data_IF_687957006594
#
_entry.id   IF_687957006594
#
_cell.length_a   1.000
_cell.length_b   1.000
_cell.length_c   1.000
_cell.angle_alpha   90.00
_cell.angle_beta   90.00
_cell.angle_gamma   90.00
#
_symmetry.space_group_name_H-M   'P 1'
#
loop_
_entity.id
_entity.type
_entity.pdbx_description
1 polymer ?
#
# COMPACT_ATOMS: atom_id res chain seq x y z
N UNK A 1 18.39 11.59 -21.99
CA UNK A 1 17.31 11.88 -20.85
C UNK A 1 17.88 13.06 -19.71
N UNK A 2 16.97 13.67 -19.69
CA UNK A 2 17.21 15.18 -18.59
C UNK A 2 16.95 14.41 -17.27
N UNK A 3 17.78 14.65 -16.69
CA UNK A 3 17.52 14.32 -15.05
C UNK A 3 16.67 16.01 -14.97
N UNK A 4 15.24 15.34 -14.62
CA UNK A 4 14.66 16.53 -13.84
C UNK A 4 14.91 16.92 -12.65
N UNK A 5 15.86 18.08 -12.53
CA UNK A 5 15.91 18.50 -11.15
C UNK A 5 14.92 18.23 -10.33
N UNK A 6 15.20 17.35 -8.98
CA UNK A 6 14.18 17.72 -7.95
C UNK A 6 13.85 19.11 -7.50
N UNK A 7 12.54 19.94 -8.09
CA UNK A 7 12.33 20.81 -7.15
C UNK A 7 12.13 20.95 -5.71
N UNK A 8 12.53 21.42 -4.93
CA UNK A 8 12.24 21.51 -3.70
C UNK A 8 10.93 21.75 -3.59
N UNK A 9 10.23 21.30 -3.46
CA UNK A 9 8.80 21.30 -3.18
C UNK A 9 8.50 22.07 -1.97
N UNK A 10 7.62 23.19 -1.36
CA UNK A 10 7.39 24.15 -0.90
C UNK A 10 6.20 23.94 -0.17
N UNK A 11 5.17 24.24 1.22
CA UNK A 11 4.00 24.36 1.90
C UNK A 11 3.06 24.66 0.94
N UNK A 12 2.66 23.99 0.46
CA UNK A 12 1.37 24.59 -0.33
C UNK A 12 1.32 24.12 -1.41
N UNK A 13 2.35 23.83 -2.36
CA UNK A 13 2.38 23.00 -3.72
C UNK A 13 1.43 22.04 -3.90
N UNK A 14 1.06 21.46 -4.88
CA UNK A 14 -0.03 20.78 -5.40
C UNK A 14 1.23 18.98 -5.17
N UNK A 15 0.38 18.48 -4.87
CA UNK A 15 1.29 17.26 -4.50
C UNK A 15 1.35 16.38 -6.31
N UNK A 16 2.11 16.02 -6.78
CA UNK A 16 2.34 15.34 -8.00
C UNK A 16 1.48 13.97 -8.23
N UNK A 17 1.78 13.29 -6.75
CA UNK A 17 1.99 11.84 -7.04
C UNK A 17 0.41 11.41 -6.44
N UNK A 18 0.22 10.19 -5.97
CA UNK A 18 -0.88 9.72 -5.89
C UNK A 18 -0.98 9.85 -4.11
N UNK A 19 -2.12 10.46 -3.29
CA UNK A 19 -2.54 10.21 -2.07
C UNK A 19 -2.42 9.84 -1.39
N UNK A 20 -1.47 8.94 -0.63
CA UNK A 20 -1.19 7.56 0.01
C UNK A 20 -0.41 7.97 1.50
N UNK A 21 -0.38 7.16 2.06
CA UNK A 21 0.86 6.91 3.14
C UNK A 21 -0.06 6.55 4.95
N UNK A 22 0.54 6.77 5.91
CA UNK A 22 -0.12 6.49 7.11
C UNK A 22 -0.78 7.39 7.59
N UNK A 23 -2.43 7.60 7.96
CA UNK A 23 -3.51 8.43 8.30
C UNK A 23 -3.01 9.17 9.60
N UNK A 24 -2.67 10.09 9.85
CA UNK A 24 -2.65 10.81 11.15
C UNK A 24 -4.54 11.69 11.26
N UNK A 25 -4.68 12.67 12.16
CA UNK A 25 -5.24 13.49 12.68
C UNK A 25 -4.64 14.75 13.34
N UNK A 26 -5.17 15.97 13.10
CA UNK A 26 -4.53 16.99 13.77
C UNK A 26 -6.19 18.27 14.27
N UNK A 27 -5.66 18.60 15.40
CA UNK A 27 -6.66 19.75 15.54
C UNK A 27 -5.98 21.19 15.66
N UNK A 28 -6.97 22.28 16.14
CA UNK A 28 -6.31 23.49 16.38
C UNK A 28 -5.50 23.73 17.80
N UNK A 29 -5.95 23.05 18.52
CA UNK A 29 -5.06 22.86 19.67
C UNK A 29 -3.81 22.28 19.66
N UNK A 30 -3.66 21.99 18.50
CA UNK A 30 -2.15 21.61 18.27
C UNK A 30 -2.04 19.79 18.81
N UNK A 31 -2.76 18.96 18.72
CA UNK A 31 -2.77 17.72 19.29
C UNK A 31 -3.00 17.25 17.70
N UNK A 32 -2.03 15.82 17.55
CA UNK A 32 -1.66 15.17 16.50
C UNK A 32 -2.16 14.08 17.07
N UNK A 33 -2.93 12.75 16.35
CA UNK A 33 -2.96 11.40 16.95
C UNK A 33 -3.49 10.63 16.11
N UNK A 34 -3.47 9.17 16.29
CA UNK A 34 -3.40 8.13 15.00
C UNK A 34 -5.06 7.62 15.92
N UNK A 35 -5.58 6.70 14.76
CA UNK A 35 -6.79 6.28 14.70
C UNK A 35 -7.26 5.07 14.46
N UNK A 36 -7.61 3.79 14.86
CA UNK A 36 -7.84 2.66 14.48
C UNK A 36 -8.99 2.69 13.62
N UNK A 37 -9.91 3.15 13.79
CA UNK A 37 -10.98 3.36 12.65
C UNK A 37 -11.93 4.18 13.08
N UNK A 38 -13.07 5.17 12.19
CA UNK A 38 -13.75 6.04 12.63
C UNK A 38 -13.94 5.82 13.84
N UNK A 39 -13.77 6.51 14.95
CA UNK A 39 -14.78 6.64 16.57
C UNK A 39 -13.77 5.83 16.99
N UNK A 40 -12.53 4.83 16.85
CA UNK A 40 -11.83 3.80 17.12
C UNK A 40 -11.26 4.71 18.54
N UNK A 41 -10.26 3.61 18.50
CA UNK A 41 -9.44 3.79 19.73
C UNK A 41 -8.08 5.37 19.39
N UNK A 42 -7.85 6.44 20.05
CA UNK A 42 -7.01 7.94 19.56
C UNK A 42 -6.15 7.59 20.40
N UNK A 43 -4.91 7.57 19.72
CA UNK A 43 -3.42 7.33 20.10
C UNK A 43 -2.69 8.56 19.96
N UNK A 44 -2.28 9.61 21.29
CA UNK A 44 -1.51 10.75 20.67
C UNK A 44 -0.21 11.16 20.47
N UNK A 45 0.18 11.51 19.88
CA UNK A 45 1.63 11.94 19.52
C UNK A 45 2.31 13.24 21.03
N UNK A 46 3.62 12.53 21.25
CA UNK A 46 3.87 13.08 22.16
C UNK A 46 4.73 13.99 21.95
N UNK A 47 6.07 13.59 21.04
CA UNK A 47 6.39 14.12 20.25
C UNK A 47 7.15 14.09 18.85
N UNK A 48 7.48 14.71 18.24
CA UNK A 48 8.24 15.17 17.15
C UNK A 48 7.23 15.67 15.91
N UNK A 49 6.07 16.45 16.15
CA UNK A 49 5.25 16.83 15.62
C UNK A 49 5.15 18.72 15.12
N UNK A 50 5.93 18.99 15.94
CA UNK A 50 6.10 20.69 16.11
C UNK A 50 6.50 21.19 14.67
N UNK A 51 6.87 20.82 14.10
CA UNK A 51 6.94 21.57 12.16
C UNK A 51 5.98 20.78 11.66
N UNK A 52 5.62 19.65 11.73
CA UNK A 52 4.74 19.36 11.07
C UNK A 52 3.12 20.61 11.08
N UNK A 53 2.82 20.36 12.32
CA UNK A 53 1.84 21.11 12.94
C UNK A 53 1.64 22.36 12.59
N UNK A 54 2.73 23.26 12.84
CA UNK A 54 2.93 24.70 12.28
C UNK A 54 2.76 24.45 11.05
N UNK A 55 3.27 23.94 10.23
CA UNK A 55 2.83 23.77 8.65
C UNK A 55 1.69 23.88 8.43
N UNK A 56 1.25 22.82 8.97
CA UNK A 56 -0.47 22.14 8.48
C UNK A 56 -1.32 23.25 9.21
N UNK A 57 -1.04 23.73 10.15
CA UNK A 57 -1.93 24.85 10.80
C UNK A 57 -1.80 26.32 9.71
N UNK A 58 -0.60 26.50 9.01
CA UNK A 58 -1.24 27.71 7.95
C UNK A 58 -1.95 27.23 7.12
N UNK A 59 -2.09 25.74 6.41
CA UNK A 59 -3.09 25.76 5.03
C UNK A 59 -4.35 25.52 6.02
N UNK A 60 -4.41 24.74 6.95
CA UNK A 60 -5.57 24.24 7.62
C UNK A 60 -6.13 24.20 9.05
N UNK A 61 -6.20 25.23 9.66
CA UNK A 61 -6.39 25.75 11.26
C UNK A 61 -7.33 25.65 11.92
N UNK A 62 -8.66 24.92 10.97
CA UNK A 62 -9.47 24.04 12.07
C UNK A 62 -9.32 22.81 12.48
N UNK A 63 -7.77 22.08 11.53
CA UNK A 63 -7.80 20.55 12.02
C UNK A 63 -7.92 20.08 11.09
N UNK A 64 -7.88 18.44 10.83
CA UNK A 64 -8.26 17.45 9.84
C UNK A 64 -7.48 16.02 10.34
N UNK A 65 -7.16 15.65 8.76
CA UNK A 65 -6.35 14.73 8.46
C UNK A 65 -5.21 15.16 7.58
N UNK A 66 -4.33 13.91 7.65
CA UNK A 66 -3.50 14.30 6.91
C UNK A 66 -2.30 12.97 6.82
N UNK A 67 -1.66 12.93 5.77
CA UNK A 67 -1.07 11.61 6.00
C UNK A 67 0.96 11.38 5.83
N UNK A 68 1.42 10.63 6.18
CA UNK A 68 2.70 10.92 5.60
C UNK A 68 3.15 9.49 4.91
N UNK A 69 3.78 10.10 4.04
CA UNK A 69 3.89 8.51 2.54
C UNK A 69 5.56 7.65 3.03
N UNK A 70 5.67 6.34 2.71
CA UNK A 70 6.82 5.85 2.86
C UNK A 70 7.87 6.49 2.25
N UNK A 71 8.03 8.08 2.20
CA UNK A 71 9.00 8.72 1.78
C UNK A 71 9.45 9.50 3.02
N UNK A 72 8.35 9.89 4.14
CA UNK A 72 8.04 10.48 4.83
C UNK A 72 7.81 12.24 4.73
N UNK A 73 7.42 12.20 3.26
CA UNK A 73 6.77 13.54 2.59
C UNK A 73 5.29 13.75 3.61
N UNK A 74 5.05 14.63 4.09
CA UNK A 74 3.76 15.35 4.51
C UNK A 74 2.63 15.94 3.71
N UNK A 75 1.84 15.10 3.65
CA UNK A 75 0.73 15.88 2.78
C UNK A 75 -1.16 16.08 3.09
N UNK A 76 -1.47 16.61 2.90
CA UNK A 76 -2.98 16.82 3.05
C UNK A 76 -3.55 16.54 2.02
N UNK A 77 -4.92 16.89 2.35
CA UNK A 77 -6.10 17.10 0.89
C UNK A 77 -6.87 18.19 1.56
N UNK A 78 -6.69 19.24 0.35
CA UNK A 78 -7.81 20.44 0.28
C UNK A 78 -8.94 20.18 -0.50
N UNK A 79 -10.54 20.93 0.08
CA UNK A 79 -11.24 21.27 -0.99
C UNK A 79 -11.21 22.52 -1.26
N UNK A 80 -11.19 22.49 -2.80
CA UNK A 80 -11.37 24.37 -3.32
C UNK A 80 -12.65 23.49 -4.41
N UNK A 81 -13.72 24.55 -3.94
CA UNK A 81 -14.92 24.54 -5.01
C UNK A 81 -15.24 23.12 -5.74
N UNK A 82 -15.38 21.95 -4.29
CA UNK A 82 -15.99 20.47 -4.50
C UNK A 82 -14.81 19.50 -5.28
N UNK A 83 -13.74 20.36 -5.75
CA UNK A 83 -12.50 19.67 -5.92
C UNK A 83 -11.71 19.18 -4.95
N UNK A 84 -11.28 18.18 -5.02
CA UNK A 84 -10.40 17.30 -3.81
C UNK A 84 -8.82 17.34 -4.21
N UNK A 85 -8.05 18.45 -3.73
CA UNK A 85 -6.12 18.77 -4.58
C UNK A 85 -5.68 17.93 -3.48
N UNK A 86 -4.91 17.12 -3.15
CA UNK A 86 -3.56 16.80 -2.47
C UNK A 86 -2.73 17.96 -2.40
N UNK A 87 -2.14 17.65 -0.98
CA UNK A 87 -1.13 19.24 -1.43
C UNK A 87 0.16 19.12 -0.29
N UNK A 88 1.27 19.00 -0.83
CA UNK A 88 2.48 18.85 0.03
C UNK A 88 2.69 20.13 1.14
N UNK A 89 2.86 19.25 2.34
CA UNK A 89 2.79 20.59 3.21
C UNK A 89 4.33 20.63 4.01
N UNK A 90 5.26 19.30 4.19
CA UNK A 90 6.65 19.30 4.53
C UNK A 90 7.67 17.74 4.22
N UNK A 91 8.47 17.46 4.88
CA UNK A 91 9.04 16.72 5.18
C UNK A 91 9.19 16.21 6.65
N UNK A 92 9.06 14.75 7.28
CA UNK A 92 8.83 14.57 8.72
C UNK A 92 10.09 14.66 8.60
N UNK A 93 11.05 15.24 9.69
CA UNK A 93 12.32 15.31 10.10
C UNK A 93 12.74 14.62 11.10
N UNK A 94 11.74 14.42 12.22
CA UNK A 94 11.98 12.63 13.30
C UNK A 94 10.68 12.25 13.50
N UNK A 95 10.88 10.93 13.75
CA UNK A 95 9.95 9.94 14.43
C UNK A 95 8.99 10.25 15.25
N UNK A 96 7.77 10.13 15.81
CA UNK A 96 6.34 10.53 16.12
C UNK A 96 6.65 9.04 17.58
N UNK A 97 6.80 10.09 18.62
CA UNK A 97 6.84 9.23 19.89
C UNK A 97 5.61 9.28 20.04
N UNK A 98 4.82 8.02 20.65
CA UNK A 98 3.12 8.43 21.57
C UNK A 98 2.87 8.35 22.89
N UNK A 99 1.39 8.25 23.08
CA UNK A 99 1.66 8.61 25.02
C UNK A 99 1.63 6.86 25.21
N UNK A 100 1.54 6.14 24.61
CA UNK A 100 1.19 5.08 25.56
C UNK A 100 2.41 3.91 25.19
N UNK A 101 3.93 4.42 25.04
CA UNK A 101 4.67 3.67 24.99
C UNK A 101 4.84 2.53 23.78
N UNK A 102 3.62 2.96 22.76
CA UNK A 102 3.80 2.25 21.52
C UNK A 102 5.23 2.26 20.59
N UNK A 103 5.50 1.41 20.41
CA UNK A 103 6.85 1.74 19.69
C UNK A 103 6.35 1.09 17.99
N UNK A 104 6.00 1.83 17.15
CA UNK A 104 6.35 2.23 15.65
C UNK A 104 7.77 2.14 14.78
N UNK A 105 8.19 2.27 15.27
CA UNK A 105 10.31 1.37 15.08
C UNK A 105 10.67 0.48 16.03
N UNK A 106 10.34 -0.04 15.72
CA UNK A 106 10.93 -1.90 16.24
C UNK A 106 11.70 -2.19 15.85
N UNK A 107 13.14 -2.62 16.57
CA UNK A 107 14.65 -2.26 15.79
C UNK A 107 14.72 -4.16 15.84
N UNK A 108 14.14 -4.89 16.31
CA UNK A 108 14.43 -6.39 16.77
C UNK A 108 13.79 -7.40 15.27
N UNK A 109 12.50 -6.88 15.00
CA UNK A 109 11.79 -7.33 14.39
C UNK A 109 12.41 -8.49 13.08
N UNK A 110 12.02 -9.71 12.98
CA UNK A 110 12.32 -10.36 11.40
C UNK A 110 11.30 -10.86 10.81
N UNK A 111 11.36 -10.92 9.68
CA UNK A 111 10.37 -11.32 8.65
C UNK A 111 9.35 -12.24 9.14
N UNK A 112 8.66 -12.59 9.26
CA UNK A 112 7.41 -13.65 9.51
C UNK A 112 7.13 -13.38 10.82
N UNK A 113 7.54 -12.26 11.75
CA UNK A 113 7.41 -11.73 13.30
C UNK A 113 6.02 -11.07 13.02
N UNK A 114 5.59 -11.26 14.46
CA UNK A 114 4.43 -10.47 14.24
C UNK A 114 4.88 -8.89 14.38
N UNK A 115 3.84 -8.17 13.80
CA UNK A 115 3.89 -6.57 13.38
C UNK A 115 3.13 -5.87 14.58
N UNK A 116 4.23 -5.33 15.77
CA UNK A 116 3.81 -4.79 16.89
C UNK A 116 3.27 -3.01 16.40
N UNK A 117 3.18 -2.44 15.60
CA UNK A 117 3.27 -0.96 15.47
C UNK A 117 1.24 -0.49 15.04
N UNK A 118 1.13 -0.08 14.63
CA UNK A 118 -0.04 0.33 13.79
C UNK A 118 -0.45 -0.26 12.60
N UNK A 119 -0.71 -1.05 12.42
CA UNK A 119 -1.48 -1.54 10.88
C UNK A 119 -2.08 -0.26 9.82
N UNK A 120 -1.03 0.17 9.90
CA UNK A 120 -1.13 1.50 8.52
C UNK A 120 -0.35 1.64 7.44
N UNK A 121 -0.47 2.66 6.69
CA UNK A 121 0.48 2.93 6.03
C UNK A 121 -0.21 3.24 4.46
N UNK A 122 0.70 3.25 3.27
CA UNK A 122 0.51 3.10 1.63
C UNK A 122 -0.09 1.90 1.54
N UNK A 123 -0.99 1.80 1.17
CA UNK A 123 -1.17 0.14 0.93
C UNK A 123 -1.67 0.08 -0.92
N UNK A 124 -0.97 -1.00 -0.98
CA UNK A 124 -0.49 -1.55 -2.22
C UNK A 124 -1.06 -2.66 -2.32
N UNK A 125 -1.41 -3.61 -3.45
CA UNK A 125 -2.04 -5.17 -3.86
C UNK A 125 -0.63 -5.73 -4.36
N UNK A 126 -0.31 -6.66 -4.07
CA UNK A 126 0.46 -7.92 -4.58
C UNK A 126 -0.50 -9.43 -5.56
N UNK A 127 0.45 -9.98 -6.15
CA UNK A 127 -0.12 -11.10 -6.84
C UNK A 127 0.80 -11.66 -7.63
N UNK A 128 1.86 -12.96 -7.45
CA UNK A 128 3.65 -13.13 -8.03
C UNK A 128 4.28 -11.86 -7.62
N UNK A 129 4.55 -11.79 -9.03
CA UNK A 129 5.96 -10.78 -8.83
C UNK A 129 5.32 -9.45 -9.06
N UNK A 130 3.65 -8.85 -9.06
CA UNK A 130 3.39 -7.79 -9.72
C UNK A 130 3.00 -7.08 -8.58
N UNK A 131 3.04 -5.83 -8.36
CA UNK A 131 2.56 -4.90 -7.17
C UNK A 131 1.91 -3.85 -8.36
N UNK A 132 0.84 -3.47 -7.53
CA UNK A 132 -0.19 -2.42 -8.14
C UNK A 132 -1.12 -1.55 -6.81
N UNK A 133 -0.76 -0.68 -7.30
CA UNK A 133 -1.55 0.67 -6.48
C UNK A 133 -3.18 0.54 -6.72
N UNK A 134 -4.20 0.46 -5.92
CA UNK A 134 -5.42 0.72 -6.47
C UNK A 134 -6.46 2.08 -6.19
N UNK A 135 -6.43 3.05 -7.54
CA UNK A 135 -7.01 3.69 -7.19
C UNK A 135 -8.18 3.92 -6.95
N UNK A 136 -8.72 4.61 -6.14
CA UNK A 136 -9.88 4.81 -5.63
C UNK A 136 -11.02 4.98 -6.89
N UNK A 137 -10.73 6.18 -7.64
CA UNK A 137 -11.40 6.66 -8.52
C UNK A 137 -10.79 6.45 -10.21
N UNK A 138 -10.12 5.57 -10.38
CA UNK A 138 -9.47 5.51 -11.43
C UNK A 138 -8.84 3.69 -11.68
N UNK A 139 -8.24 3.28 -12.84
CA UNK A 139 -7.41 1.85 -12.84
C UNK A 139 -6.58 1.47 -12.15
N UNK A 140 -6.04 0.27 -11.95
CA UNK A 140 -5.05 -0.31 -11.33
C UNK A 140 -3.86 0.65 -12.29
N UNK A 141 -2.73 1.17 -11.39
CA UNK A 141 -1.29 1.42 -11.81
C UNK A 141 -0.71 0.18 -11.03
N UNK A 142 0.52 -0.14 -11.74
CA UNK A 142 1.68 -0.54 -11.68
C UNK A 142 2.36 -0.01 -10.99
N UNK A 143 3.38 -0.51 -10.05
CA UNK A 143 4.71 0.42 -9.53
C UNK A 143 6.03 -0.19 -10.70
N UNK A 144 6.98 0.86 -10.78
CA UNK A 144 7.62 0.81 -11.59
C UNK A 144 8.69 0.25 -11.38
N UNK A 145 8.95 0.22 -9.84
CA UNK A 145 10.22 -0.53 -9.28
C UNK A 145 9.70 -2.16 -9.20
N UNK A 146 11.03 -2.44 -8.87
CA UNK A 146 10.87 -3.88 -8.31
C UNK A 146 11.14 -3.95 -6.58
N UNK A 147 10.16 -4.67 -6.10
CA UNK A 147 10.20 -4.71 -4.33
C UNK A 147 11.58 -5.75 -4.01
N UNK A 148 12.41 -5.38 -2.77
CA UNK A 148 13.19 -6.32 -2.69
C UNK A 148 13.03 -7.89 -2.92
N UNK A 149 13.94 -8.66 -3.55
CA UNK A 149 13.73 -10.47 -3.85
C UNK A 149 12.88 -11.11 -2.42
N UNK A 150 13.48 -10.21 -1.18
CA UNK A 150 13.40 -11.00 0.36
C UNK A 150 11.90 -10.66 0.72
N UNK A 151 11.77 -9.17 0.22
CA UNK A 151 10.08 -8.86 0.15
C UNK A 151 9.14 -9.57 -0.27
N UNK A 152 9.20 -9.77 -1.72
CA UNK A 152 8.50 -10.86 -2.44
C UNK A 152 8.65 -12.07 -1.73
N UNK A 153 10.17 -12.88 -1.96
CA UNK A 153 9.78 -14.26 -1.37
C UNK A 153 8.60 -14.28 -0.14
N UNK A 154 9.35 -13.66 0.67
CA UNK A 154 7.86 -13.60 2.25
C UNK A 154 6.90 -13.51 1.63
N UNK A 155 6.39 -12.33 0.97
CA UNK A 155 4.77 -12.19 0.62
C UNK A 155 4.38 -13.43 -0.40
N UNK A 156 5.14 -14.74 -0.93
CA UNK A 156 4.46 -15.29 -1.49
C UNK A 156 4.66 -16.67 -0.78
N UNK A 157 5.62 -16.36 0.36
CA UNK A 157 5.51 -18.24 1.41
C UNK A 157 3.80 -17.57 2.18
N UNK A 158 3.97 -16.32 2.56
CA UNK A 158 2.61 -16.07 3.76
C UNK A 158 1.30 -15.88 2.87
N UNK A 159 1.40 -15.49 1.50
CA UNK A 159 0.19 -15.03 0.69
C UNK A 159 -0.04 -15.70 -0.47
N UNK A 160 0.54 -16.67 -0.68
CA UNK A 160 0.96 -17.53 -1.84
C UNK A 160 -0.38 -17.01 -3.31
N UNK A 161 -1.45 -16.56 -2.59
CA UNK A 161 -2.79 -16.35 -3.74
C UNK A 161 -2.92 -14.57 -3.85
N UNK A 162 -1.77 -14.10 -3.32
CA UNK A 162 -1.68 -12.57 -3.39
C UNK A 162 -2.91 -11.91 -2.39
N UNK A 163 -2.63 -10.51 -2.47
CA UNK A 163 -3.39 -9.65 -2.12
C UNK A 163 -2.74 -8.22 -1.30
N UNK A 164 -2.99 -7.46 -0.57
CA UNK A 164 -2.28 -6.49 0.45
C UNK A 164 -1.85 -6.24 0.96
N UNK A 165 -0.28 -5.64 0.83
CA UNK A 165 0.09 -5.50 1.68
C UNK A 165 0.36 -3.68 2.41
N UNK A 166 1.06 -3.02 3.06
CA UNK A 166 1.32 -2.28 3.27
C UNK A 166 2.58 -1.13 3.66
N UNK A 167 2.84 -0.33 3.38
CA UNK A 167 4.79 0.17 3.44
C UNK A 167 4.12 1.84 4.62
N UNK A 168 5.08 1.44 5.90
CA UNK A 168 4.64 2.62 6.74
C UNK A 168 5.90 3.80 6.35
N UNK A 169 5.05 5.14 7.02
CA UNK A 169 6.19 6.45 6.88
C UNK A 169 7.39 6.04 6.94
N UNK A 170 8.19 5.04 8.07
CA UNK A 170 9.50 4.36 8.22
C UNK A 170 9.65 3.63 7.43
N UNK A 171 8.73 2.92 6.37
CA UNK A 171 9.27 2.09 5.47
C UNK A 171 9.48 0.66 5.93
N UNK A 172 8.79 0.10 6.76
CA UNK A 172 8.23 -1.20 7.49
C UNK A 172 7.05 -1.89 6.14
N UNK A 173 7.51 -2.60 5.75
CA UNK A 173 6.47 -3.50 4.97
C UNK A 173 5.90 -4.20 6.05
N UNK A 174 4.09 -4.44 5.84
CA UNK A 174 4.03 -4.70 6.74
C UNK A 174 2.45 -5.75 5.85
N UNK A 175 1.63 -6.97 6.05
CA UNK A 175 1.22 -7.62 5.40
C UNK A 175 -0.16 -7.62 6.63
N UNK A 176 -1.19 -8.43 6.32
CA UNK A 176 -2.55 -9.17 7.24
C UNK A 176 -2.45 -10.72 6.46
N UNK A 177 -2.17 -11.94 7.46
CA UNK A 177 -2.50 -12.89 7.10
C UNK A 177 -3.65 -13.87 7.24
N UNK A 178 -4.26 -14.63 7.01
CA UNK A 178 -5.13 -15.23 7.05
C UNK A 178 -5.20 -16.18 7.62
N UNK A 179 -5.89 -17.22 8.94
CA UNK A 179 -5.61 -18.33 9.95
C UNK A 179 -4.49 -19.11 8.99
N UNK A 180 -3.32 -19.70 9.38
CA UNK A 180 -2.74 -20.70 8.80
C UNK A 180 -1.71 -21.13 10.03
N UNK A 181 -1.17 -22.61 9.66
CA UNK A 181 0.03 -22.98 10.46
C UNK A 181 1.03 -22.19 10.72
N UNK A 182 1.09 -21.54 11.70
CA UNK A 182 2.25 -20.42 12.17
C UNK A 182 3.28 -21.55 13.33
N UNK A 183 4.79 -20.70 13.28
CA UNK A 183 5.95 -21.51 13.78
C UNK A 183 5.06 -20.91 15.73
N UNK A 184 5.73 -21.53 16.30
CA UNK A 184 5.30 -21.39 17.59
C UNK A 184 5.31 -20.27 18.52
N UNK A 185 7.18 -19.58 17.98
CA UNK A 185 7.72 -18.77 18.02
C UNK A 185 6.77 -17.10 17.97
N UNK A 186 5.79 -17.43 17.41
CA UNK A 186 4.64 -16.46 17.13
C UNK A 186 3.93 -16.03 18.49
N UNK A 187 3.53 -17.37 19.53
CA UNK A 187 2.87 -17.39 20.45
C UNK A 187 3.90 -16.58 21.57
N UNK A 188 5.13 -16.77 21.74
CA UNK A 188 6.36 -16.53 22.54
C UNK A 188 6.03 -15.13 22.45
N UNK A 189 6.36 -14.84 21.43
CA UNK A 189 6.31 -13.24 20.78
C UNK A 189 5.22 -12.21 21.16
N UNK A 190 3.85 -12.71 20.88
CA UNK A 190 2.86 -12.50 21.77
C UNK A 190 2.43 -12.05 23.27
N UNK A 191 2.98 -13.33 24.07
CA UNK A 191 2.67 -13.24 25.33
C UNK A 191 3.87 -12.53 26.08
N UNK A 192 5.21 -12.06 25.55
CA UNK A 192 6.08 -10.67 25.41
C UNK A 192 5.83 -9.25 25.33
N UNK A 193 4.50 -9.61 24.32
CA UNK A 193 4.74 -7.56 24.24
C UNK A 193 3.78 -6.79 24.86
N UNK A 194 3.98 -5.99 24.90
CA UNK A 194 3.32 -4.64 26.09
C UNK A 194 2.07 -5.11 25.99
N UNK A 195 0.91 -4.56 26.90
CA UNK A 195 -0.44 -4.41 26.82
C UNK A 195 -1.21 -3.97 26.21
N UNK A 196 -0.14 -2.95 25.43
CA UNK A 196 -0.95 -2.03 24.46
C UNK A 196 -0.92 -2.94 23.34
N UNK A 197 0.25 -3.09 22.87
CA UNK A 197 0.70 -3.86 21.56
C UNK A 197 -0.21 -4.96 21.21
N UNK A 198 -0.36 -6.24 22.58
CA UNK A 198 -1.75 -6.70 22.85
C UNK A 198 -2.97 -6.48 22.53
N UNK A 199 -3.23 -5.60 22.54
CA UNK A 199 -4.69 -4.70 22.58
C UNK A 199 -4.97 -4.20 20.46
N UNK A 200 -3.76 -3.47 20.43
CA UNK A 200 -4.05 -3.06 19.07
C UNK A 200 -4.29 -4.15 18.19
N UNK A 201 -3.38 -5.13 18.32
CA UNK A 201 -3.04 -6.19 17.34
C UNK A 201 -4.60 -7.33 17.68
N UNK A 202 -5.03 -7.46 19.02
CA UNK A 202 -6.26 -8.04 19.14
C UNK A 202 -7.54 -7.52 18.49
N UNK A 203 -7.19 -6.45 18.59
CA UNK A 203 -8.36 -5.59 18.34
C UNK A 203 -8.24 -5.53 16.55
N UNK A 204 -7.32 -5.66 15.86
CA UNK A 204 -6.81 -5.89 14.40
C UNK A 204 -7.41 -7.33 14.09
N UNK A 205 -7.30 -8.37 15.10
CA UNK A 205 -7.45 -9.68 14.73
C UNK A 205 -9.17 -9.48 14.91
N UNK A 206 -9.45 -9.21 15.87
CA UNK A 206 -11.21 -9.27 16.06
C UNK A 206 -11.94 -8.50 14.88
N UNK A 207 -11.66 -7.49 14.22
CA UNK A 207 -11.91 -6.77 13.09
C UNK A 207 -11.77 -7.16 12.11
N UNK A 208 -11.09 -7.54 11.71
CA UNK A 208 -10.07 -8.71 10.09
C UNK A 208 -10.27 -10.11 10.16
N UNK A 209 -10.22 -11.05 11.31
CA UNK A 209 -9.94 -12.39 11.10
C UNK A 209 -8.51 -12.36 10.79
N UNK A 210 -7.43 -11.36 10.71
CA UNK A 210 -6.21 -11.77 10.10
C UNK A 210 -5.09 -11.03 10.95
N UNK A 211 -4.06 -11.78 11.25
CA UNK A 211 -2.84 -11.35 11.84
C UNK A 211 -1.82 -10.62 11.42
N UNK A 212 -1.38 -9.20 11.70
CA UNK A 212 -0.47 -8.64 10.82
C UNK A 212 1.37 -9.02 11.25
N UNK A 213 2.02 -8.71 10.39
CA UNK A 213 2.68 -9.39 10.39
C UNK A 213 3.70 -8.60 9.60
N UNK A 214 4.88 -8.34 10.11
CA UNK A 214 6.19 -7.93 9.48
C UNK A 214 7.02 -8.73 8.50
N UNK A 215 7.25 -7.97 7.16
CA UNK A 215 7.66 -8.50 5.50
C UNK A 215 9.16 -8.39 5.68
N UNK A 216 9.54 -7.17 5.76
CA UNK A 216 10.96 -6.26 5.64
C UNK A 216 10.76 -4.79 5.50
N UNK A 217 12.24 -4.64 4.77
CA UNK A 217 12.32 -2.86 4.84
C UNK A 217 12.08 -2.64 3.11
N UNK A 218 11.42 -1.36 3.06
CA UNK A 218 11.41 -0.51 1.74
C UNK A 218 11.09 0.51 2.16
N UNK A 219 12.26 1.79 1.12
CA UNK A 219 12.11 3.06 1.95
C UNK A 219 12.60 4.02 0.66
N UNK A 220 12.75 3.28 -0.24
CA UNK A 220 13.12 3.71 -1.83
C UNK A 220 12.19 4.94 -2.63
N UNK A 221 10.78 5.00 -1.82
CA UNK A 221 9.51 5.16 -2.64
C UNK A 221 9.02 4.53 -3.75
N UNK A 222 7.15 4.93 -4.45
CA UNK A 222 6.90 3.93 -5.05
C UNK A 222 6.87 4.87 -6.39
N UNK A 223 6.76 4.88 -7.51
CA UNK A 223 6.13 5.32 -8.79
C UNK A 223 5.58 4.65 -9.54
N UNK A 224 3.99 5.06 -9.66
CA UNK A 224 3.21 4.20 -10.42
C UNK A 224 3.17 4.99 -12.00
N UNK A 225 3.59 3.52 -12.85
CA UNK A 225 2.77 3.69 -14.34
C UNK A 225 1.53 4.44 -14.40
N UNK A 226 1.70 5.36 -15.47
CA UNK A 226 0.30 6.20 -15.98
C UNK A 226 -0.95 4.60 -16.46
N UNK A 227 -2.30 5.45 -15.83
CA UNK A 227 -2.97 4.53 -16.16
C UNK A 227 -3.32 3.82 -17.79
N UNK A 228 -3.76 2.72 -17.82
CA UNK A 228 -3.34 2.12 -19.04
C UNK A 228 -4.63 2.97 -19.70
N UNK A 229 -4.40 3.15 -21.31
CA UNK A 229 -5.46 4.06 -21.85
C UNK A 229 -5.57 2.99 -22.73
N UNK A 230 -6.94 1.92 -22.94
CA UNK A 230 -7.27 1.11 -24.12
C UNK A 230 -7.94 1.53 -25.24
N UNK A 231 -8.11 2.84 -25.16
CA UNK A 231 -8.82 3.39 -26.28
C UNK A 231 -8.10 3.44 -27.27
N UNK A 232 -6.60 3.96 -26.54
CA UNK A 232 -5.33 4.04 -27.73
C UNK A 232 -5.00 3.15 -28.72
N UNK A 233 -4.62 3.08 -30.00
CA UNK A 233 -3.80 1.99 -30.44
C UNK A 233 -2.38 1.42 -29.88
N UNK A 234 -2.09 0.12 -30.13
CA UNK A 234 -0.99 -0.23 -28.83
C UNK A 234 0.33 0.58 -30.08
N UNK A 235 1.30 0.57 -29.21
CA UNK A 235 2.21 1.06 -29.46
C UNK A 235 3.02 0.35 -30.59
N UNK A 236 4.15 0.39 -31.56
CA UNK A 236 5.21 -0.26 -32.42
C UNK A 236 5.57 -1.88 -31.46
N UNK A 237 6.11 -1.12 -30.02
CA UNK A 237 7.03 -1.93 -29.48
C UNK A 237 5.76 -2.99 -28.62
N UNK A 238 4.77 -2.27 -27.94
CA UNK A 238 3.47 -3.40 -27.45
C UNK A 238 3.05 -4.51 -28.53
N UNK A 239 2.81 -3.70 -29.68
CA UNK A 239 2.12 -5.06 -31.20
C UNK A 239 3.51 -5.77 -30.99
N UNK A 240 4.80 -5.79 -31.32
CA UNK A 240 5.91 -6.32 -31.20
C UNK A 240 5.96 -7.68 -30.55
N UNK A 241 5.75 -6.82 -28.76
CA UNK A 241 5.85 -7.96 -27.78
C UNK A 241 4.52 -8.76 -27.57
N UNK A 242 3.73 -8.86 -27.97
CA UNK A 242 2.43 -9.27 -28.38
C UNK A 242 2.75 -10.40 -29.65
N UNK A 243 3.31 -9.89 -30.82
CA UNK A 243 3.58 -11.03 -31.86
C UNK A 243 4.25 -12.17 -31.19
N UNK A 244 5.82 -11.79 -30.85
CA UNK A 244 6.63 -12.73 -30.26
C UNK A 244 5.87 -13.63 -29.05
N UNK A 245 5.57 -12.98 -27.91
CA UNK A 245 4.57 -13.63 -27.28
C UNK A 245 4.04 -14.74 -28.19
N UNK A 246 2.91 -14.45 -29.19
CA UNK A 246 1.93 -15.25 -29.70
C UNK A 246 2.96 -16.25 -31.06
N UNK A 247 3.80 -15.89 -31.22
CA UNK A 247 4.83 -16.76 -32.02
C UNK A 247 5.28 -18.16 -30.91
N UNK A 248 5.73 -17.60 -29.77
CA UNK A 248 5.66 -18.79 -28.75
C UNK A 248 4.87 -19.65 -28.30
N UNK A 249 3.62 -19.28 -28.97
CA UNK A 249 2.77 -20.57 -28.82
C UNK A 249 2.46 -21.28 -30.23
N UNK A 250 3.25 -20.86 -31.58
CA UNK A 250 3.01 -20.96 -33.04
C UNK A 250 4.16 -21.80 -33.07
N UNK A 251 3.37 -23.23 -33.01
CA UNK A 251 4.45 -24.63 -33.57
C UNK A 251 4.64 -24.32 -35.01
N UNK A 252 6.21 -25.32 -35.33
CA UNK A 252 6.30 -24.94 -37.18
C UNK A 252 5.64 -26.00 -37.76
N UNK A 253 4.29 -25.39 -38.05
CA UNK A 253 3.09 -26.50 -38.52
C UNK A 253 1.98 -25.29 -38.21
N UNK A 254 0.68 -25.79 -38.78
CA UNK A 254 -0.59 -25.21 -39.33
C UNK A 254 -1.44 -26.16 -38.02
N UNK A 255 -1.10 -25.59 -37.03
CA UNK A 255 -1.78 -26.00 -35.62
C UNK A 255 -3.69 -25.90 -36.13
N UNK A 256 -4.21 -26.82 -37.13
CA UNK A 256 -5.46 -27.43 -36.78
C UNK A 256 -6.29 -27.28 -35.50
N UNK A 257 -6.45 -26.46 -34.98
CA UNK A 257 -6.67 -26.65 -33.28
C UNK A 257 -7.42 -28.21 -32.94
N UNK A 258 -7.60 -28.23 -31.59
CA UNK A 258 -8.59 -29.45 -30.94
C UNK A 258 -10.29 -29.19 -31.19
N UNK A 259 -10.32 -28.85 -32.18
CA UNK A 259 -11.78 -29.35 -32.89
C UNK A 259 -12.20 -30.67 -32.92
N UNK A 260 -12.46 -31.58 -31.99
CA UNK A 260 -12.72 -32.99 -32.79
C UNK A 260 -13.85 -32.91 -34.14
N UNK A 261 -13.19 -33.72 -34.97
CA UNK A 261 -12.74 -33.77 -36.40
C UNK A 261 -14.43 -34.67 -36.62
N UNK A 262 -15.20 -35.20 -35.24
CA UNK A 262 -16.47 -35.17 -35.45
C UNK A 262 -17.50 -34.73 -34.42
N UNK A 263 -17.25 -33.47 -34.24
CA UNK A 263 -18.78 -32.57 -34.02
C UNK A 263 -19.81 -32.37 -35.07
N UNK A 264 -20.39 -33.48 -35.49
CA UNK A 264 -21.66 -33.31 -36.02
C UNK A 264 -22.55 -33.65 -35.13
N UNK A 265 -22.82 -32.36 -34.42
CA UNK A 265 -24.25 -32.50 -33.53
C UNK A 265 -24.01 -31.13 -33.07
N UNK A 266 -25.37 -30.21 -33.54
CA UNK A 266 -26.07 -29.24 -33.54
C UNK A 266 -26.41 -28.84 -31.32
N UNK A 267 -25.01 -29.27 -30.61
CA UNK A 267 -25.93 -28.67 -29.29
C UNK A 267 -25.52 -27.56 -29.01
N UNK A 268 -26.57 -27.07 -28.97
CA UNK A 268 -26.41 -25.58 -28.51
C UNK A 268 -26.14 -25.25 -27.44
N UNK A 269 -24.52 -24.64 -27.23
CA UNK A 269 -24.21 -24.07 -26.28
C UNK A 269 -24.93 -23.27 -25.51
N UNK A 270 -25.68 -23.65 -24.33
CA UNK A 270 -26.45 -22.47 -23.45
C UNK A 270 -25.48 -21.83 -22.69
N UNK A 271 -24.88 -20.37 -23.09
CA UNK A 271 -24.27 -19.54 -22.65
C UNK A 271 -24.54 -19.33 -20.92
N UNK A 272 -23.44 -19.05 -20.34
CA UNK A 272 -23.39 -19.42 -18.27
C UNK A 272 -24.46 -18.69 -17.86
N UNK A 273 -25.04 -19.28 -17.65
CA UNK A 273 -26.71 -18.34 -16.55
C UNK A 273 -25.60 -17.40 -15.28
N UNK A 274 -25.01 -16.66 -15.70
CA UNK A 274 -24.67 -15.33 -14.49
C UNK A 274 -24.45 -14.10 -15.48
N UNK A 275 -26.10 -13.63 -15.55
CA UNK A 275 -26.00 -12.00 -15.05
C UNK A 275 -27.33 -12.12 -13.77
#
# INVERSE_FOLDING_TARGET
>A
MEIEMEQDMENGDKWPYHYRGTRYHFSSEQKVWWQTFKNGLEIFVKSGHDRIIKELLKLRPEGGSFRITETGDVIIKMVEKETWTPIYVCEMDMPFKFSDDIETTPKELKPGDIWTGFYDGSRYSHLNDRVWWRNPEGPRQYIVETLPDEVMLQMRILKPTGGSFRITEDGYVITLIPKQPLPNQLKKQWESMSVTQQQLITAKVQSTEMLPIYIGRYHEGITLQPPKDFTKPLTPEERKEMLDFLNGFSAPGEFEGMVPKDADEEEEFFDDPED
#
